data_IF_822329480847
#
_entry.id   IF_822329480847
#
_cell.length_a   1.000
_cell.length_b   1.000
_cell.length_c   1.000
_cell.angle_alpha   90.00
_cell.angle_beta   90.00
_cell.angle_gamma   90.00
#
_symmetry.space_group_name_H-M   'P 1'
#
loop_
_entity.id
_entity.type
_entity.pdbx_description
1 polymer ?
#
# COMPACT_ATOMS: atom_id res chain seq x y z
N UNK A 1 -43.53 5.46 16.74
CA UNK A 1 -41.62 5.27 16.78
C UNK A 1 -40.65 4.84 15.66
N UNK A 2 -40.58 6.34 15.02
CA UNK A 2 -40.12 5.82 13.80
C UNK A 2 -38.93 5.80 13.43
N UNK A 3 -38.00 4.77 13.50
CA UNK A 3 -36.79 4.58 13.68
C UNK A 3 -36.13 5.67 12.44
N UNK A 4 -35.72 6.57 12.62
CA UNK A 4 -35.12 7.38 11.55
C UNK A 4 -33.33 6.58 11.32
N UNK A 5 -33.08 5.55 10.31
CA UNK A 5 -31.90 4.88 9.95
C UNK A 5 -31.16 6.00 9.52
N UNK A 6 -30.24 6.82 10.02
CA UNK A 6 -29.23 7.35 9.25
C UNK A 6 -28.34 6.85 8.64
N UNK A 7 -28.56 7.03 7.57
CA UNK A 7 -27.45 6.15 6.23
C UNK A 7 -26.28 7.44 6.55
N UNK A 8 -25.42 7.19 7.21
CA UNK A 8 -23.93 7.30 6.78
C UNK A 8 -23.54 7.42 5.47
N UNK A 9 -23.31 7.94 4.40
CA UNK A 9 -22.46 8.13 3.41
C UNK A 9 -21.30 8.86 3.54
N UNK A 10 -20.51 7.36 3.96
CA UNK A 10 -18.94 7.30 3.24
C UNK A 10 -18.76 7.45 2.29
N UNK A 11 -18.57 8.16 1.35
CA UNK A 11 -17.83 8.19 0.04
C UNK A 11 -16.94 8.59 0.34
N UNK A 12 -16.39 6.96 0.49
CA UNK A 12 -14.96 6.93 0.80
C UNK A 12 -14.86 6.76 -0.86
N UNK A 13 -13.85 7.64 -0.98
CA UNK A 13 -13.24 7.38 -2.40
C UNK A 13 -12.13 6.98 -2.38
N UNK A 14 -11.86 5.31 -2.32
CA UNK A 14 -10.75 4.33 -1.74
C UNK A 14 -10.29 4.59 -3.53
N UNK A 15 -9.49 5.94 -3.31
CA UNK A 15 -8.62 6.05 -4.40
C UNK A 15 -7.43 5.19 -4.17
N UNK A 16 -7.24 3.82 -5.07
CA UNK A 16 -5.97 3.08 -4.84
C UNK A 16 -4.36 3.90 -4.60
N UNK A 17 -3.68 3.79 -3.18
CA UNK A 17 -2.78 4.43 -2.74
C UNK A 17 -1.80 3.49 -4.28
N UNK A 18 -1.58 4.92 -5.25
CA UNK A 18 -0.65 4.41 -6.94
C UNK A 18 0.62 4.67 -5.67
N UNK A 19 0.92 5.78 -5.05
CA UNK A 19 2.29 5.52 -4.85
C UNK A 19 1.87 5.42 -2.86
N UNK A 20 3.10 5.46 -2.41
CA UNK A 20 2.91 5.64 -0.50
C UNK A 20 3.60 6.99 -0.13
N UNK A 21 3.81 8.16 0.24
CA UNK A 21 4.41 9.15 0.53
C UNK A 21 5.76 8.94 0.69
N UNK A 22 7.00 9.85 0.94
CA UNK A 22 8.39 9.45 1.43
C UNK A 22 8.12 8.78 2.92
N UNK A 23 7.26 10.48 3.62
CA UNK A 23 6.92 10.84 5.31
C UNK A 23 6.55 9.02 5.76
N UNK A 24 5.90 8.59 5.19
CA UNK A 24 4.95 7.59 5.28
C UNK A 24 5.87 6.33 4.85
N UNK A 25 6.67 6.34 4.19
CA UNK A 25 7.07 5.10 3.73
C UNK A 25 9.14 5.38 5.05
N UNK A 26 9.25 6.28 5.44
CA UNK A 26 10.10 6.27 6.72
C UNK A 26 9.92 5.67 7.74
N UNK A 27 8.24 5.54 7.96
CA UNK A 27 7.69 5.11 8.70
C UNK A 27 7.55 3.51 8.70
N UNK A 28 7.05 3.08 7.98
CA UNK A 28 6.83 1.76 7.36
C UNK A 28 8.34 1.18 6.64
N UNK A 29 9.26 1.59 6.10
CA UNK A 29 10.80 1.07 6.52
C UNK A 29 11.26 0.45 7.62
N UNK A 30 11.14 0.90 8.94
CA UNK A 30 11.65 0.60 10.23
C UNK A 30 10.64 -0.30 10.71
N UNK A 31 9.30 -0.92 10.24
CA UNK A 31 8.53 -2.64 10.37
C UNK A 31 8.82 -3.54 9.35
N UNK A 32 9.50 -3.01 8.11
CA UNK A 32 9.48 -4.08 7.44
C UNK A 32 10.36 -4.62 7.63
N UNK A 33 11.34 -6.15 7.09
CA UNK A 33 12.31 -7.21 7.45
C UNK A 33 13.46 -6.41 6.16
N UNK A 34 14.42 -6.55 6.51
CA UNK A 34 15.67 -6.72 5.74
C UNK A 34 15.19 -6.68 4.45
N UNK A 35 15.97 -6.67 3.45
CA UNK A 35 15.89 -6.98 2.11
C UNK A 35 16.46 -7.90 1.40
N UNK A 36 16.06 -8.66 0.49
CA UNK A 36 16.81 -10.42 0.22
C UNK A 36 17.79 -9.69 -0.46
N UNK A 37 19.01 -10.29 0.28
CA UNK A 37 20.28 -10.34 -0.68
C UNK A 37 20.14 -10.39 -2.60
N UNK A 38 20.86 -9.76 -3.13
CA UNK A 38 21.43 -9.81 -4.30
C UNK A 38 22.14 -11.10 -4.72
N UNK A 39 21.36 -12.02 -5.48
CA UNK A 39 21.84 -13.14 -5.72
C UNK A 39 21.24 -14.45 -5.53
N UNK A 40 20.05 -14.59 -4.64
CA UNK A 40 19.05 -15.70 -4.40
C UNK A 40 18.90 -16.13 -5.62
N UNK A 41 18.95 -17.27 -5.56
CA UNK A 41 18.57 -18.06 -7.06
C UNK A 41 16.87 -18.19 -6.72
N UNK A 42 16.07 -18.68 -8.02
CA UNK A 42 14.83 -18.97 -7.81
C UNK A 42 13.65 -17.68 -7.58
N UNK A 43 13.94 -16.28 -7.25
CA UNK A 43 13.03 -15.36 -7.40
C UNK A 43 13.72 -13.91 -7.43
N UNK A 44 13.46 -13.36 -8.36
CA UNK A 44 14.12 -11.85 -8.53
C UNK A 44 13.87 -11.46 -7.38
N UNK A 45 14.94 -9.71 -7.03
CA UNK A 45 15.45 -8.97 -5.76
C UNK A 45 14.24 -8.25 -5.89
N UNK A 46 12.77 -7.80 -5.46
CA UNK A 46 11.99 -6.90 -5.92
C UNK A 46 12.23 -5.95 -4.13
N UNK A 47 12.30 -4.93 -4.50
CA UNK A 47 12.03 -3.71 -3.33
C UNK A 47 10.83 -3.39 -2.53
N UNK A 48 10.65 -3.41 -1.21
CA UNK A 48 9.76 -3.20 -0.72
C UNK A 48 8.86 -2.35 -1.43
N UNK A 49 9.32 -1.02 -1.92
CA UNK A 49 9.07 0.05 -2.28
C UNK A 49 8.34 -0.01 -3.09
N UNK A 50 8.60 -0.83 -4.32
CA UNK A 50 7.97 -1.08 -5.42
C UNK A 50 7.21 -2.48 -5.28
N UNK A 51 6.97 -3.19 -4.83
CA UNK A 51 5.31 -3.70 -4.32
C UNK A 51 4.23 -2.90 -3.33
N UNK A 52 4.60 -2.32 -2.71
CA UNK A 52 3.79 -0.92 -1.48
C UNK A 52 3.45 -0.22 -2.29
N UNK A 53 4.33 0.52 -3.26
CA UNK A 53 3.67 1.35 -4.23
C UNK A 53 2.72 0.26 -5.12
N UNK A 54 1.66 1.06 -5.39
CA UNK A 54 0.56 -0.04 -6.01
C UNK A 54 1.18 -0.39 -7.34
N UNK A 55 0.93 -1.72 -7.70
CA UNK A 55 1.40 -1.81 -9.10
C UNK A 55 0.68 -0.77 -10.10
N UNK A 56 1.06 0.09 -10.58
CA UNK A 56 0.89 1.16 -11.46
C UNK A 56 0.33 0.35 -12.63
N UNK A 57 -0.75 0.14 -12.98
CA UNK A 57 -2.03 -0.78 -13.46
C UNK A 57 -1.37 -0.30 -14.87
N UNK A 58 -0.92 -0.95 -15.95
CA UNK A 58 -0.34 -1.22 -17.02
C UNK A 58 -1.84 -0.35 -18.16
N UNK A 59 -1.60 0.61 -18.32
CA UNK A 59 -2.26 1.16 -19.69
C UNK A 59 -1.83 0.75 -20.70
#
# INVERSE_FOLDING_TARGET
MTCIQQKWKDKKDNHTILNIPDELWDEIRNILPREKPPKTIDRPNVPFRKVLDGVSSIS
#
